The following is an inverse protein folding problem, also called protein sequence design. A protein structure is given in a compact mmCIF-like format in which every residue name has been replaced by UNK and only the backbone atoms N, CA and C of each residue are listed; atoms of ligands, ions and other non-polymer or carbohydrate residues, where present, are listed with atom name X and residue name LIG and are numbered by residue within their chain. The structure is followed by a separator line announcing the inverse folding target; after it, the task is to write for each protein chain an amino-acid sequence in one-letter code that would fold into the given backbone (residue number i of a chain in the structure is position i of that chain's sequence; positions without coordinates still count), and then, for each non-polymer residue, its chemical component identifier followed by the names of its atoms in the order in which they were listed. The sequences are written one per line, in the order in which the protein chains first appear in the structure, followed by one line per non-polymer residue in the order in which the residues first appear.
data_IF_190571416653
#
_entry.id   IF_190571416653
#
_cell.length_a   1.000
_cell.length_b   1.000
_cell.length_c   1.000
_cell.angle_alpha   90.00
_cell.angle_beta   90.00
_cell.angle_gamma   90.00
#
_symmetry.space_group_name_H-M   'P 1'
#
loop_
_entity.id
_entity.type
_entity.pdbx_description
1 polymer ?
#
# COMPACT_ATOMS: atom_id res chain seq x y z
N UNK A 1 -9.61 -26.57 5.49
CA UNK A 1 -8.37 -27.28 5.77
C UNK A 1 -7.32 -26.93 4.93
N UNK A 2 -6.31 -27.15 5.19
CA UNK A 2 -5.17 -26.78 4.02
C UNK A 2 -4.92 -28.00 3.00
N UNK A 3 -4.78 -27.52 1.85
CA UNK A 3 -4.50 -28.65 0.67
C UNK A 3 -3.15 -29.09 0.97
N UNK A 4 -3.41 -30.66 1.49
CA UNK A 4 -2.15 -31.21 1.95
C UNK A 4 -1.51 -31.70 0.78
N UNK A 5 -1.87 -31.53 -0.36
CA UNK A 5 -0.86 -31.84 -1.99
C UNK A 5 0.30 -30.58 -2.30
N UNK A 6 -0.32 -29.28 -1.84
CA UNK A 6 0.57 -27.76 -1.80
C UNK A 6 1.01 -27.81 -0.43
N UNK A 7 0.61 -27.97 0.52
CA UNK A 7 0.89 -27.71 1.80
C UNK A 7 0.89 -29.06 2.77
N UNK A 8 1.91 -29.64 2.51
CA UNK A 8 2.08 -31.04 3.72
C UNK A 8 2.02 -31.11 4.73
N UNK A 9 2.59 -30.06 5.30
CA UNK A 9 3.09 -29.85 6.61
C UNK A 9 1.92 -28.79 6.89
N UNK A 10 0.87 -28.17 6.26
CA UNK A 10 -0.11 -27.20 6.39
C UNK A 10 0.58 -25.88 6.77
N UNK A 11 -0.21 -25.03 6.83
CA UNK A 11 0.06 -23.67 7.29
C UNK A 11 1.38 -23.50 8.24
N UNK A 12 0.92 -24.68 9.82
CA UNK A 12 2.18 -24.41 10.61
C UNK A 12 3.75 -24.64 9.71
N UNK A 13 3.33 -25.71 9.02
CA UNK A 13 5.53 -26.35 8.41
C UNK A 13 5.40 -25.00 7.56
N UNK A 14 4.88 -24.53 7.09
CA UNK A 14 5.07 -23.51 6.11
C UNK A 14 5.41 -22.19 6.68
N UNK A 15 4.99 -21.85 7.74
CA UNK A 15 5.62 -20.41 8.68
C UNK A 15 6.37 -20.67 9.14
N UNK A 16 6.84 -21.84 9.86
CA UNK A 16 8.10 -22.34 10.74
C UNK A 16 8.93 -22.41 9.51
N UNK A 17 9.02 -22.53 8.34
CA UNK A 17 10.13 -22.75 6.98
C UNK A 17 10.38 -21.46 7.06
N UNK A 18 9.18 -20.21 6.67
CA UNK A 18 9.18 -18.89 6.67
C UNK A 18 10.65 -18.26 7.77
N UNK A 19 9.78 -18.35 9.07
CA UNK A 19 10.53 -17.90 9.71
C UNK A 19 11.87 -18.59 9.98
N UNK A 20 12.39 -20.28 9.95
CA UNK A 20 13.79 -20.03 10.04
C UNK A 20 14.87 -19.48 8.88
N UNK A 21 14.42 -18.91 7.90
CA UNK A 21 14.56 -17.83 6.63
C UNK A 21 15.12 -16.01 7.19
N UNK A 22 14.98 -16.21 8.76
CA UNK A 22 14.22 -14.59 9.19
C UNK A 22 13.53 -13.84 9.10
N UNK A 23 12.46 -14.53 8.39
CA UNK A 23 11.27 -13.98 7.68
C UNK A 23 10.39 -13.76 8.78
N UNK A 24 9.12 -12.87 8.50
CA UNK A 24 8.04 -13.02 9.24
C UNK A 24 6.79 -13.88 8.19
N UNK A 25 5.72 -14.11 9.04
CA UNK A 25 5.25 -14.50 7.54
C UNK A 25 3.84 -13.55 7.78
N UNK A 26 2.92 -14.02 6.25
CA UNK A 26 1.71 -13.62 6.38
C UNK A 26 0.89 -13.93 5.71
N UNK A 27 -0.92 -13.96 6.13
CA UNK A 27 -1.57 -15.16 4.86
C UNK A 27 -2.85 -13.62 4.64
N UNK A 28 -3.52 -13.85 3.38
CA UNK A 28 -4.61 -13.63 2.98
C UNK A 28 -5.83 -13.95 3.41
N UNK A 29 -6.68 -13.45 4.36
CA UNK A 29 -8.15 -13.73 4.33
C UNK A 29 -9.22 -13.18 3.96
N UNK A 30 -10.11 -13.62 3.62
CA UNK A 30 -11.72 -13.07 2.74
C UNK A 30 -12.77 -13.70 3.67
N UNK A 31 -12.84 -13.41 5.31
CA UNK A 31 -13.48 -14.16 5.86
C UNK A 31 -15.38 -13.64 6.25
N UNK A 32 -15.77 -12.81 5.27
CA UNK A 32 -16.71 -12.20 5.25
C UNK A 32 -17.82 -13.33 4.14
N UNK A 33 -17.05 -13.96 3.54
CA UNK A 33 -17.19 -14.79 2.46
C UNK A 33 -17.49 -15.99 2.61
N UNK A 34 -18.45 -16.80 1.63
CA UNK A 34 -18.81 -18.17 1.52
C UNK A 34 -18.70 -18.78 0.11
N UNK A 35 -18.35 -20.10 0.01
CA UNK A 35 -18.84 -20.48 -1.46
C UNK A 35 -20.08 -21.18 -1.20
N UNK A 36 -20.39 -21.39 -2.21
CA UNK A 36 -21.42 -22.49 -2.00
C UNK A 36 -21.70 -23.84 -1.54
N UNK A 37 -19.96 -24.08 -2.54
CA UNK A 37 -18.99 -25.51 -2.69
C UNK A 37 -18.54 -25.26 -1.02
N UNK A 38 -18.72 -25.35 -0.03
CA UNK A 38 -17.94 -25.48 1.06
C UNK A 38 -18.57 -25.91 2.46
N UNK A 39 -18.24 -26.70 3.25
CA UNK A 39 -19.12 -27.27 4.46
C UNK A 39 -19.86 -26.15 5.11
N UNK A 40 -18.99 -25.09 5.25
CA UNK A 40 -19.74 -24.21 6.09
C UNK A 40 -21.13 -23.47 5.84
N UNK A 41 -21.19 -23.44 4.22
CA UNK A 41 -22.51 -23.60 3.16
C UNK A 41 -23.25 -24.67 3.65
N UNK A 42 -23.06 -25.67 3.44
CA UNK A 42 -23.80 -26.66 3.56
C UNK A 42 -24.35 -26.98 4.83
N UNK A 43 -23.40 -26.32 6.18
CA UNK A 43 -23.85 -26.99 7.55
C UNK A 43 -25.31 -25.38 7.61
N UNK A 44 -24.61 -24.41 7.07
CA UNK A 44 -25.27 -23.24 7.70
C UNK A 44 -26.01 -22.24 5.82
N UNK A 45 -26.92 -22.82 5.10
CA UNK A 45 -27.14 -22.30 4.36
C UNK A 45 -28.08 -20.46 4.53
N UNK A 46 -28.41 -20.63 5.34
CA UNK A 46 -28.95 -19.61 6.55
C UNK A 46 -28.25 -18.46 6.61
N UNK A 47 -27.10 -18.46 6.64
CA UNK A 47 -26.21 -17.91 7.38
C UNK A 47 -25.36 -16.54 6.36
N UNK A 48 -25.84 -16.72 5.13
CA UNK A 48 -25.55 -15.67 3.82
C UNK A 48 -27.01 -14.24 4.28
N UNK A 49 -26.28 -13.41 4.07
CA UNK A 49 -27.54 -12.58 3.90
C UNK A 49 -28.08 -12.62 2.14
N UNK A 50 -29.46 -12.66 2.14
CA UNK A 50 -30.55 -13.04 0.81
C UNK A 50 -31.93 -12.57 1.14
N UNK A 51 -31.96 -11.91 0.09
CA UNK A 51 -33.94 -11.46 0.58
C UNK A 51 -35.03 -13.07 -0.14
N UNK A 52 -35.65 -13.02 0.74
CA UNK A 52 -36.45 -14.16 0.92
C UNK A 52 -37.19 -13.97 -0.49
N UNK A 53 -37.51 -15.37 -1.22
CA UNK A 53 -37.90 -15.41 -2.80
C UNK A 53 -37.21 -14.74 -3.68
N UNK A 54 -36.29 -13.91 -3.59
CA UNK A 54 -35.17 -13.91 -4.85
C UNK A 54 -34.27 -14.69 -4.89
N UNK A 55 -33.33 -14.97 -6.45
CA UNK A 55 -32.12 -15.45 -6.50
C UNK A 55 -31.50 -14.63 -5.76
N UNK A 56 -30.34 -14.94 -4.98
CA UNK A 56 -28.64 -14.28 -3.99
C UNK A 56 -28.01 -14.44 -5.26
N UNK A 57 -27.79 -13.22 -5.56
CA UNK A 57 -26.35 -12.60 -6.63
C UNK A 57 -24.92 -13.07 -6.07
N UNK A 58 -24.55 -13.46 -7.16
CA UNK A 58 -22.71 -13.93 -6.37
C UNK A 58 -21.34 -13.27 -7.45
N UNK A 59 -20.48 -12.68 -6.53
CA UNK A 59 -19.11 -12.25 -7.47
C UNK A 59 -17.89 -13.41 -6.81
N UNK A 60 -17.51 -13.58 -7.86
CA UNK A 60 -16.66 -14.80 -7.98
C UNK A 60 -17.06 -16.35 -7.31
N UNK A 61 -18.30 -16.81 -7.29
CA UNK A 61 -18.45 -17.46 -6.72
C UNK A 61 -19.13 -18.01 -4.78
N UNK A 62 -18.94 -16.65 -4.88
CA UNK A 62 -18.89 -16.28 -3.16
C UNK A 62 -20.26 -15.48 -2.90
N UNK A 63 -20.82 -16.06 -1.92
CA UNK A 63 -22.02 -15.05 -1.06
C UNK A 63 -21.24 -14.59 0.56
N UNK A 64 -22.26 -13.45 0.73
CA UNK A 64 -21.25 -12.49 1.37
C UNK A 64 -22.36 -13.16 3.11
N UNK A 65 -21.11 -13.47 3.67
CA UNK A 65 -21.95 -13.89 5.56
C UNK A 65 -22.53 -12.91 6.02
N UNK A 66 -23.86 -13.17 6.78
CA UNK A 66 -24.60 -12.20 7.60
C UNK A 66 -23.81 -12.10 9.00
N UNK A 67 -22.69 -11.07 8.72
CA UNK A 67 -21.90 -10.49 10.29
C UNK A 67 -22.62 -9.97 11.13
N UNK A 68 -24.17 -9.70 10.84
CA UNK A 68 -25.09 -8.75 11.71
C UNK A 68 -25.44 -10.59 12.42
N UNK A 69 -25.02 -11.26 12.68
CA UNK A 69 -25.17 -12.55 13.19
C UNK A 69 -24.31 -12.79 14.22
N UNK A 70 -24.44 -13.13 15.33
CA UNK A 70 -23.14 -13.16 16.59
C UNK A 70 -22.79 -14.93 16.06
N UNK A 71 -23.84 -15.50 16.12
CA UNK A 71 -23.28 -16.72 15.88
C UNK A 71 -22.11 -17.48 14.38
N UNK A 72 -22.20 -16.50 13.46
CA UNK A 72 -21.42 -16.26 12.41
C UNK A 72 -20.34 -15.90 12.81
N UNK A 73 -20.35 -14.56 13.22
CA UNK A 73 -18.88 -14.01 13.75
C UNK A 73 -17.97 -15.21 14.87
N UNK A 74 -18.80 -15.53 15.91
CA UNK A 74 -18.27 -16.39 16.74
C UNK A 74 -17.79 -17.84 15.86
N UNK A 75 -18.27 -18.14 14.39
CA UNK A 75 -17.73 -19.37 14.27
C UNK A 75 -16.29 -19.14 13.53
N UNK A 76 -16.27 -17.72 12.91
CA UNK A 76 -15.13 -17.54 11.88
C UNK A 76 -14.30 -16.79 13.17
N UNK A 77 -14.45 -16.15 14.04
CA UNK A 77 -13.53 -16.56 15.17
C UNK A 77 -12.95 -17.17 15.61
N UNK A 78 -13.66 -18.39 16.18
CA UNK A 78 -12.81 -19.34 16.16
C UNK A 78 -11.87 -20.13 15.35
N UNK A 79 -12.25 -19.83 13.75
CA UNK A 79 -11.69 -20.89 12.93
C UNK A 79 -10.46 -19.73 12.47
N UNK A 80 -9.93 -18.24 12.66
CA UNK A 80 -9.39 -17.95 12.58
C UNK A 80 -8.71 -17.65 13.85
N UNK A 81 -8.67 -18.07 15.16
CA UNK A 81 -8.23 -17.94 16.61
C UNK A 81 -7.62 -19.03 16.43
N UNK A 82 -8.02 -20.48 15.95
CA UNK A 82 -7.52 -21.63 16.15
C UNK A 82 -6.20 -21.52 15.14
N UNK A 83 -6.62 -20.91 13.51
CA UNK A 83 -5.49 -20.94 12.77
C UNK A 83 -3.87 -20.35 13.04
N UNK A 84 -4.64 -18.96 13.92
CA UNK A 84 -3.63 -18.26 14.56
C UNK A 84 -2.96 -18.95 15.71
N UNK A 85 -3.34 -19.41 16.71
CA UNK A 85 -2.78 -19.94 17.86
C UNK A 85 -1.68 -21.31 17.18
N UNK A 86 -1.92 -21.77 16.03
CA UNK A 86 -1.18 -23.32 15.67
C UNK A 86 -0.11 -22.73 14.72
N UNK A 87 -0.21 -21.68 14.29
CA UNK A 87 0.87 -21.43 13.13
C UNK A 87 1.66 -20.18 13.71
N UNK A 88 2.51 -19.66 13.45
CA UNK A 88 3.66 -18.64 13.18
C UNK A 88 3.18 -17.39 12.07
N UNK A 89 1.63 -16.68 12.73
CA UNK A 89 1.66 -15.88 11.63
C UNK A 89 1.38 -13.96 12.11
N UNK A 90 2.40 -13.62 11.78
CA UNK A 90 2.66 -12.11 12.03
C UNK A 90 2.26 -10.92 11.08
N UNK A 91 1.14 -11.64 10.20
CA UNK A 91 0.34 -10.37 9.32
C UNK A 91 -0.39 -11.07 8.51
N UNK A 92 -1.86 -10.14 8.67
CA UNK A 92 -3.01 -10.59 7.79
C UNK A 92 -3.22 -9.43 7.16
N UNK A 93 -3.43 -10.22 5.71
CA UNK A 93 -4.26 -9.19 5.15
C UNK A 93 -5.63 -9.78 4.92
N UNK A 94 -6.95 -8.71 5.46
CA UNK A 94 -7.76 -9.03 5.48
C UNK A 94 -9.02 -8.66 4.38
N UNK A 95 -9.36 -9.22 3.39
CA UNK A 95 -10.04 -8.87 2.40
C UNK A 95 -11.64 -8.92 2.12
N UNK A 96 -12.13 -8.12 1.72
CA UNK A 96 -13.57 -7.84 1.06
C UNK A 96 -14.08 -7.65 -0.53
N UNK A 97 -14.22 -9.08 -1.47
CA UNK A 97 -14.07 -8.50 -2.42
C UNK A 97 -15.47 -8.39 -3.16
N UNK A 98 -16.54 -8.18 -2.40
CA UNK A 98 -17.73 -7.98 -3.38
C UNK A 98 -18.87 -7.14 -2.30
N UNK A 99 -19.65 -6.62 -2.77
CA UNK A 99 -20.27 -5.62 -2.53
C UNK A 99 -21.54 -6.25 -1.95
N UNK A 100 -22.38 -5.73 -0.70
CA UNK A 100 -23.40 -6.26 0.10
C UNK A 100 -24.35 -6.08 -1.00
N UNK A 101 -25.25 -6.63 -2.14
CA UNK A 101 -26.57 -6.34 -2.88
C UNK A 101 -27.84 -7.13 -1.75
N UNK A 102 -27.81 -8.08 -1.77
CA UNK A 102 -28.87 -8.46 -1.18
C UNK A 102 -28.50 -7.97 0.35
N UNK A 103 -29.26 -6.78 0.88
CA UNK A 103 -29.25 -6.04 1.84
C UNK A 103 -29.88 -7.08 3.02
N UNK A 104 -30.71 -8.48 2.93
CA UNK A 104 -31.52 -8.72 4.16
C UNK A 104 -31.43 -9.96 5.22
N UNK A 105 -31.36 -9.44 6.53
CA UNK A 105 -30.64 -10.77 7.13
C UNK A 105 -32.06 -11.61 7.42
N UNK A 106 -32.05 -12.89 7.62
CA UNK A 106 -33.50 -13.44 7.57
C UNK A 106 -33.29 -13.69 9.93
N UNK A 107 -32.55 -13.12 10.52
CA UNK A 107 -32.49 -13.09 11.98
C UNK A 107 -33.09 -11.89 12.24
N UNK A 108 -32.90 -10.50 11.40
CA UNK A 108 -33.66 -9.36 11.63
C UNK A 108 -35.23 -9.61 11.33
N UNK A 109 -36.17 -9.07 12.14
CA UNK A 109 -37.47 -9.03 11.98
C UNK A 109 -37.51 -7.95 10.85
N UNK A 110 -38.69 -7.59 10.07
CA UNK A 110 -39.00 -6.67 8.91
C UNK A 110 -38.98 -5.35 9.09
N UNK A 111 -39.18 -4.86 10.23
CA UNK A 111 -39.40 -3.59 10.72
C UNK A 111 -37.82 -2.86 10.95
N UNK A 112 -37.06 -3.86 11.19
CA UNK A 112 -35.16 -3.72 11.77
C UNK A 112 -34.29 -4.27 10.39
N UNK A 113 -34.84 -4.17 9.51
CA UNK A 113 -34.08 -4.82 8.15
C UNK A 113 -33.20 -3.33 7.87
N UNK A 114 -33.96 -2.32 8.14
CA UNK A 114 -32.84 -1.11 7.62
C UNK A 114 -31.58 -1.28 8.33
N UNK A 115 -31.30 -2.16 9.67
CA UNK A 115 -30.41 -1.66 10.18
C UNK A 115 -28.75 -2.81 10.14
N UNK A 116 -29.76 -3.98 8.69
CA UNK A 116 -28.17 -4.77 8.21
C UNK A 116 -26.99 -4.82 8.32
N UNK A 117 -27.03 -3.19 7.18
CA UNK A 117 -25.50 -2.60 6.92
C UNK A 117 -24.59 -2.30 8.32
N UNK A 118 -25.56 -1.84 9.04
CA UNK A 118 -24.81 -0.93 10.27
C UNK A 118 -24.43 -2.32 11.46
N UNK A 119 -25.32 -3.07 11.63
CA UNK A 119 -24.93 -4.29 12.39
C UNK A 119 -24.13 -5.51 11.88
N UNK A 120 -24.54 -5.27 10.26
CA UNK A 120 -22.98 -5.91 9.57
C UNK A 120 -21.44 -5.10 10.28
N UNK A 121 -21.21 -4.17 10.02
CA UNK A 121 -20.14 -3.37 10.39
C UNK A 121 -19.61 -3.87 11.71
N UNK A 122 -20.57 -3.64 12.67
CA UNK A 122 -20.42 -4.11 14.32
C UNK A 122 -20.16 -5.27 14.34
N UNK A 123 -20.28 -6.57 13.67
CA UNK A 123 -20.03 -7.75 13.79
C UNK A 123 -18.65 -7.90 12.96
N UNK A 124 -18.16 -7.23 12.16
CA UNK A 124 -16.85 -7.02 11.65
C UNK A 124 -16.16 -6.24 12.67
N UNK A 125 -16.45 -5.46 13.13
CA UNK A 125 -15.06 -4.65 14.35
C UNK A 125 -15.26 -5.64 15.55
N UNK A 126 -16.39 -6.27 16.02
CA UNK A 126 -16.22 -7.55 17.23
C UNK A 126 -15.30 -8.46 16.41
N UNK A 127 -15.58 -8.94 15.24
CA UNK A 127 -14.42 -9.83 14.92
C UNK A 127 -12.68 -9.73 15.34
N UNK A 128 -12.82 -8.17 14.67
CA UNK A 128 -11.23 -7.45 14.64
C UNK A 128 -11.06 -7.25 16.23
N UNK A 129 -11.89 -6.65 17.22
CA UNK A 129 -11.24 -6.17 18.58
C UNK A 129 -10.86 -7.97 19.10
N UNK A 130 -11.68 -8.63 18.67
CA UNK A 130 -11.59 -10.10 19.44
C UNK A 130 -10.18 -10.65 18.79
N UNK A 131 -9.80 -10.48 17.74
CA UNK A 131 -8.63 -10.86 17.18
C UNK A 131 -7.43 -9.87 17.61
N UNK A 132 -6.93 -8.71 17.33
CA UNK A 132 -6.32 -7.71 17.67
C UNK A 132 -6.10 -7.91 19.68
N UNK A 133 -7.28 -7.69 20.47
CA UNK A 133 -6.95 -8.40 22.02
C UNK A 133 -5.97 -9.56 21.86
N UNK A 134 -6.08 -11.00 21.32
CA UNK A 134 -5.81 -12.19 21.58
C UNK A 134 -4.61 -11.75 20.63
N UNK A 135 -4.56 -11.37 19.78
CA UNK A 135 -3.43 -11.62 18.68
C UNK A 135 -2.58 -10.33 18.69
N UNK A 136 -2.21 -9.58 19.83
CA UNK A 136 -1.77 -7.86 19.37
C UNK A 136 -0.46 -8.19 18.81
N UNK A 137 0.26 -9.31 18.67
CA UNK A 137 1.42 -9.60 17.96
C UNK A 137 1.47 -9.22 16.25
N UNK A 138 -0.07 -9.59 15.76
CA UNK A 138 -0.53 -9.78 14.41
C UNK A 138 -1.01 -8.43 13.74
N UNK A 139 0.21 -7.58 13.06
CA UNK A 139 -0.54 -6.97 12.31
C UNK A 139 -1.60 -7.17 10.89
N UNK A 140 -2.90 -6.55 11.34
CA UNK A 140 -3.86 -6.48 9.79
C UNK A 140 -3.64 -5.66 9.47
N UNK A 141 -3.68 -5.79 7.80
CA UNK A 141 -3.85 -4.58 6.82
C UNK A 141 -5.45 -5.04 6.45
N UNK A 142 -6.16 -3.82 6.07
CA UNK A 142 -7.53 -4.04 5.48
C UNK A 142 -7.65 -3.64 3.94
N UNK A 143 -8.31 -4.57 3.16
CA UNK A 143 -8.64 -4.52 2.06
C UNK A 143 -9.80 -4.87 1.59
N UNK A 144 -10.77 -3.82 0.91
CA UNK A 144 -12.38 -4.26 0.25
C UNK A 144 -12.22 -3.87 -1.60
N UNK A 145 -11.77 -5.25 -2.15
CA UNK A 145 -11.22 -4.44 -3.81
C UNK A 145 -10.58 -3.61 -3.96
N UNK A 146 -9.12 -3.27 -2.89
CA UNK A 146 -8.96 -2.01 -2.86
C UNK A 146 -8.96 -1.40 -2.14
N UNK A 147 -9.85 0.15 -1.87
CA UNK A 147 -9.52 0.65 -0.66
C UNK A 147 -11.28 1.11 -0.55
N UNK A 148 -12.50 0.26 -0.90
CA UNK A 148 -13.46 0.17 -1.02
C UNK A 148 -14.32 0.32 0.80
N UNK A 149 -13.28 -0.04 1.61
CA UNK A 149 -12.94 0.62 3.21
C UNK A 149 -12.13 0.86 3.75
N UNK A 150 -11.72 1.74 3.17
CA UNK A 150 -10.12 2.76 3.79
C UNK A 150 -10.77 3.74 4.36
N UNK A 151 -11.17 3.52 5.56
CA UNK A 151 -11.56 4.97 6.72
C UNK A 151 -10.94 4.66 8.04
N UNK A 152 -11.45 5.67 9.01
CA UNK A 152 -10.57 5.74 10.26
C UNK A 152 -11.38 4.42 10.95
N UNK A 153 -12.68 4.17 10.76
CA UNK A 153 -13.21 2.84 11.58
C UNK A 153 -12.26 1.56 11.22
N UNK A 154 -12.07 1.06 10.34
CA UNK A 154 -11.14 0.14 9.63
C UNK A 154 -10.13 0.33 9.88
N UNK A 155 -9.07 1.66 9.84
CA UNK A 155 -8.02 2.05 10.39
C UNK A 155 -7.42 2.08 12.01
N UNK A 156 -8.30 1.80 12.74
CA UNK A 156 -8.48 1.33 14.29
C UNK A 156 -8.04 0.42 14.24
N UNK A 157 -8.35 -0.62 13.74
CA UNK A 157 -8.12 -2.29 13.73
C UNK A 157 -6.95 -2.46 12.94
N UNK A 158 -6.70 -1.95 12.11
CA UNK A 158 -6.13 -2.52 10.53
C UNK A 158 -5.18 -1.36 10.15
N UNK A 159 -3.89 -0.93 10.81
CA UNK A 159 -3.37 0.60 11.07
C UNK A 159 -2.62 0.80 9.42
N UNK A 160 -3.04 -0.57 8.47
CA UNK A 160 -2.48 -0.31 6.91
C UNK A 160 -3.77 -1.11 6.70
N UNK A 161 -4.42 -0.32 4.99
CA UNK A 161 -4.83 -0.52 4.23
C UNK A 161 -4.42 -0.11 2.57
N UNK A 162 -4.70 -1.21 2.35
CA UNK A 162 -4.72 -1.47 0.27
C UNK A 162 -5.55 -0.43 -0.38
N UNK A 163 -5.16 0.82 -0.75
CA UNK A 163 -5.95 2.14 -1.37
C UNK A 163 -6.52 1.80 -2.45
N UNK A 164 -5.75 0.43 -3.56
CA UNK A 164 -6.87 0.40 -4.54
C UNK A 164 -5.78 -0.75 -5.27
N UNK A 165 -6.25 -1.71 -6.06
CA UNK A 165 -6.16 -2.82 -6.85
C UNK A 165 -5.02 -2.76 -7.64
N UNK A 166 -5.72 -1.00 -8.52
CA UNK A 166 -4.56 -0.45 -9.55
C UNK A 166 -2.88 -0.61 -8.77
N UNK A 167 -2.16 -1.80 -9.51
CA UNK A 167 -0.64 -1.65 -8.80
C UNK A 167 0.15 -0.39 -9.90
N UNK A 168 -0.68 -0.06 -10.91
CA UNK A 168 0.48 0.32 -12.00
C UNK A 168 1.45 1.40 -11.05
N UNK A 169 2.18 2.07 -11.33
CA UNK A 169 2.66 3.08 -10.70
C UNK A 169 2.73 4.45 -11.22
N UNK A 170 2.40 4.48 -12.20
CA UNK A 170 1.92 5.81 -12.82
C UNK A 170 0.42 6.10 -12.54
N UNK A 171 -0.84 4.87 -12.36
CA UNK A 171 -1.77 5.51 -11.80
C UNK A 171 -1.81 5.29 -10.22
N UNK A 172 -0.74 5.38 -9.36
CA UNK A 172 -0.56 4.77 -8.04
C UNK A 172 0.25 6.61 -7.88
N UNK A 173 0.84 7.34 -8.46
CA UNK A 173 0.48 8.62 -8.86
C UNK A 173 -0.33 9.59 -8.25
N UNK A 174 -1.77 9.06 -8.94
CA UNK A 174 -3.03 9.89 -8.75
C UNK A 174 -3.60 9.14 -7.35
N UNK A 175 -3.60 8.01 -7.01
CA UNK A 175 -4.35 7.23 -5.75
C UNK A 175 -3.47 7.66 -4.35
N UNK A 176 -2.07 7.76 -4.15
CA UNK A 176 -1.35 8.01 -3.22
C UNK A 176 -1.44 9.23 -3.23
N UNK A 177 -1.64 10.00 -4.01
CA UNK A 177 -1.49 11.56 -3.75
C UNK A 177 -2.98 12.13 -3.55
N UNK A 178 -4.20 11.40 -3.72
CA UNK A 178 -5.33 11.60 -3.49
C UNK A 178 -5.88 10.60 -1.75
N UNK A 179 -5.68 10.21 -1.86
CA UNK A 179 -5.28 9.36 -0.37
C UNK A 179 -4.47 9.69 0.58
N UNK A 180 -3.35 10.45 0.42
CA UNK A 180 -3.09 11.12 1.37
C UNK A 180 -2.84 12.61 1.98
N UNK A 181 -4.48 13.05 1.29
CA UNK A 181 -5.36 14.43 1.73
C UNK A 181 -5.84 13.59 2.73
N UNK A 182 -6.60 13.04 2.93
CA UNK A 182 -7.00 12.45 4.29
C UNK A 182 -5.92 11.26 5.23
N UNK A 183 -5.28 11.07 4.84
CA UNK A 183 -4.58 9.67 5.44
C UNK A 183 -2.94 9.87 5.54
N UNK A 184 -2.23 9.50 6.41
CA UNK A 184 -0.88 9.43 6.50
C UNK A 184 -0.16 8.19 5.55
N UNK A 185 1.33 8.86 4.76
CA UNK A 185 1.89 7.38 4.35
C UNK A 185 2.04 6.01 4.91
N UNK A 186 2.21 6.04 6.10
CA UNK A 186 2.00 4.50 7.01
C UNK A 186 0.87 3.96 6.95
N UNK A 187 -0.09 4.67 6.55
CA UNK A 187 -1.24 3.54 6.26
C UNK A 187 -1.92 2.82 5.25
N UNK A 188 -0.93 3.60 4.11
CA UNK A 188 -1.27 3.13 3.00
C UNK A 188 -0.43 1.64 2.15
N UNK A 189 -0.71 1.19 1.87
CA UNK A 189 -0.25 -0.11 0.92
C UNK A 189 0.19 0.45 -0.38
N UNK A 190 1.64 0.34 -0.77
CA UNK A 190 2.37 0.65 -1.83
C UNK A 190 3.64 -0.77 -2.21
N UNK A 191 3.27 -0.90 -3.54
CA UNK A 191 3.77 -2.14 -3.79
C UNK A 191 4.21 -1.96 -5.22
N UNK A 192 5.84 -2.42 -5.52
CA UNK A 192 6.62 -2.78 -7.11
C UNK A 192 5.67 -3.53 -7.48
N UNK A 193 4.87 -3.61 -8.41
CA UNK A 193 4.32 -4.45 -9.14
C UNK A 193 4.90 -5.04 -10.39
N UNK A 194 4.39 -6.53 -11.04
CA UNK A 194 4.77 -7.02 -11.89
C UNK A 194 4.29 -6.49 -13.25
N UNK A 195 5.24 -6.05 -14.59
CA UNK A 195 4.91 -5.67 -15.85
C UNK A 195 5.36 -6.75 -16.73
N UNK A 196 4.65 -6.68 -17.95
CA UNK A 196 3.58 -5.37 -17.95
C UNK A 196 2.19 -5.60 -16.90
N UNK A 197 1.56 -4.11 -16.67
CA UNK A 197 0.61 -4.29 -15.44
C UNK A 197 -0.35 -5.12 -15.64
N UNK A 198 -1.22 -5.83 -14.70
CA UNK A 198 -2.18 -6.65 -15.18
C UNK A 198 -3.38 -6.41 -15.23
N UNK A 199 -3.68 -5.04 -15.27
CA UNK A 199 -4.57 -3.81 -15.38
C UNK A 199 -5.07 -3.03 -16.11
N UNK A 200 -4.10 -2.03 -16.85
CA UNK A 200 -3.38 -1.11 -17.08
C UNK A 200 -2.59 -1.78 -18.16
N UNK A 201 -1.78 -2.70 -18.61
CA UNK A 201 -0.76 -3.58 -19.74
C UNK A 201 0.27 -2.15 -19.65
N UNK A 202 0.92 -1.23 -18.79
CA UNK A 202 1.79 -0.42 -19.09
C UNK A 202 3.05 -0.85 -18.46
N UNK A 203 3.93 -1.37 -19.12
CA UNK A 203 5.30 -1.15 -18.26
C UNK A 203 5.96 0.12 -18.13
N UNK A 204 6.70 -0.04 -16.89
CA UNK A 204 6.86 1.23 -15.99
C UNK A 204 8.26 0.50 -15.72
N UNK A 205 9.72 1.30 -15.51
CA UNK A 205 10.98 0.85 -15.13
C UNK A 205 10.92 0.32 -14.21
N UNK A 206 11.96 -0.74 -13.31
CA UNK A 206 12.02 -1.06 -12.40
C UNK A 206 11.93 0.38 -11.18
N UNK A 207 12.48 1.23 -11.41
CA UNK A 207 12.80 2.18 -10.67
C UNK A 207 12.01 3.07 -10.00
N UNK A 208 10.93 3.59 -11.59
CA UNK A 208 10.17 4.13 -11.09
C UNK A 208 9.11 3.41 -10.36
N UNK A 209 8.99 2.44 -10.26
CA UNK A 209 7.84 1.26 -9.61
C UNK A 209 7.41 1.59 -8.02
N UNK A 210 9.39 1.05 -7.72
CA UNK A 210 10.26 1.57 -6.57
C UNK A 210 9.83 2.81 -6.11
N UNK A 211 10.57 3.82 -6.69
CA UNK A 211 10.55 5.00 -6.23
C UNK A 211 9.27 5.81 -6.04
N UNK A 212 7.92 5.22 -6.90
CA UNK A 212 6.04 5.47 -6.22
C UNK A 212 6.36 4.89 -4.87
N UNK A 213 6.70 3.24 -4.88
CA UNK A 213 6.48 2.35 -3.97
C UNK A 213 6.78 3.23 -2.22
N UNK A 214 8.15 3.93 -2.71
CA UNK A 214 8.52 3.96 -1.15
C UNK A 214 7.65 5.54 -0.46
N UNK A 215 6.72 6.04 -0.92
CA UNK A 215 5.91 6.65 -0.35
C UNK A 215 4.28 6.27 0.29
N UNK A 216 5.03 4.55 1.06
CA UNK A 216 4.04 3.97 1.81
C UNK A 216 4.46 3.09 2.27
N UNK A 217 3.69 2.07 2.51
CA UNK A 217 3.95 0.97 3.40
C UNK A 217 4.99 0.13 2.16
N UNK A 218 5.94 -0.35 2.17
CA UNK A 218 6.86 -0.85 0.82
C UNK A 218 6.76 -2.25 0.81
N UNK A 219 6.54 -2.37 -0.46
CA UNK A 219 6.03 -4.28 -0.66
C UNK A 219 6.53 -4.43 -2.20
N UNK A 220 6.62 -5.80 -2.41
CA UNK A 220 6.57 -6.40 -4.03
C UNK A 220 5.60 -7.26 -4.39
N UNK A 221 5.21 -6.68 -5.42
CA UNK A 221 3.48 -7.81 -5.61
C UNK A 221 4.37 -8.51 -7.32
N UNK A 222 5.25 -8.86 -6.82
CA UNK A 222 5.82 -9.82 -8.35
C UNK A 222 6.53 -11.41 -7.57
N UNK A 223 6.46 -12.07 -8.96
CA UNK A 223 7.29 -13.10 -9.27
C UNK A 223 8.80 -12.92 -9.08
N UNK A 224 9.70 -12.94 -7.92
CA UNK A 224 10.92 -13.13 -7.89
C UNK A 224 11.72 -13.71 -9.00
N UNK A 225 11.17 -14.63 -9.16
CA UNK A 225 11.95 -15.88 -10.14
C UNK A 225 11.79 -15.31 -11.51
N UNK A 226 10.86 -14.70 -11.99
CA UNK A 226 10.93 -14.19 -13.02
C UNK A 226 11.67 -12.67 -13.26
N UNK A 227 12.72 -12.09 -12.28
CA UNK A 227 13.75 -11.55 -12.41
C UNK A 227 14.71 -11.70 -13.12
N UNK A 228 15.73 -10.68 -13.98
CA UNK A 228 17.09 -11.04 -14.54
C UNK A 228 18.10 -10.77 -12.91
N UNK A 229 19.37 -10.87 -13.11
CA UNK A 229 20.27 -11.04 -12.11
C UNK A 229 20.05 -9.14 -12.15
N UNK A 230 20.18 -8.22 -12.68
CA UNK A 230 20.55 -6.97 -12.85
C UNK A 230 19.27 -6.46 -12.11
N UNK A 231 18.02 -7.14 -12.78
CA UNK A 231 17.15 -6.46 -11.39
C UNK A 231 16.98 -6.82 -10.13
N UNK A 232 17.35 -8.33 -9.73
CA UNK A 232 17.54 -8.43 -8.53
C UNK A 232 18.49 -7.86 -7.64
N UNK A 233 19.55 -7.43 -8.47
CA UNK A 233 20.60 -6.28 -7.60
C UNK A 233 20.18 -5.49 -7.09
N UNK A 234 19.38 -4.37 -8.45
CA UNK A 234 18.21 -3.18 -8.34
C UNK A 234 17.52 -3.29 -7.25
N UNK A 235 16.88 -4.73 -6.84
CA UNK A 235 15.83 -5.07 -5.55
C UNK A 235 16.56 -4.93 -4.33
N UNK A 236 17.60 -5.34 -4.44
CA UNK A 236 18.34 -5.44 -3.15
C UNK A 236 18.74 -3.92 -3.06
N UNK A 237 19.34 -2.85 -3.94
CA UNK A 237 19.41 -1.65 -3.28
C UNK A 237 17.98 -0.74 -3.04
N UNK A 238 16.99 -1.24 -3.89
CA UNK A 238 15.85 -0.63 -3.06
C UNK A 238 15.34 -1.03 -1.89
N UNK A 239 15.35 -2.47 -1.41
CA UNK A 239 15.38 -2.54 0.26
C UNK A 239 15.91 -1.99 1.04
N UNK A 240 17.55 -1.76 0.79
CA UNK A 240 18.65 -1.36 1.55
C UNK A 240 18.11 0.16 2.08
N UNK A 241 17.85 1.08 0.19
CA UNK A 241 17.05 2.00 0.71
C UNK A 241 15.74 2.44 1.86
N UNK A 242 14.70 1.68 1.46
CA UNK A 242 13.68 1.30 2.12
C UNK A 242 13.81 1.15 3.50
N UNK A 243 14.85 0.08 4.06
CA UNK A 243 14.87 -0.11 5.45
C UNK A 243 16.02 1.04 6.34
N UNK A 244 16.81 1.51 5.19
CA UNK A 244 17.51 2.97 5.79
C UNK A 244 16.39 4.07 6.36
N UNK A 245 15.33 4.74 4.92
CA UNK A 245 14.90 5.32 5.29
C UNK A 245 13.67 5.36 5.75
N UNK A 246 12.90 4.48 6.28
CA UNK A 246 11.40 3.68 5.85
C UNK A 246 10.64 4.71 7.14
N UNK A 247 11.47 5.20 8.34
CA UNK A 247 11.10 5.91 8.85
C UNK A 247 10.45 7.92 8.63
N UNK A 248 11.77 8.58 7.96
CA UNK A 248 11.68 9.83 7.39
C UNK A 248 10.30 9.26 6.47
N UNK A 249 9.94 8.25 5.70
CA UNK A 249 9.33 8.17 4.19
C UNK A 249 7.80 7.99 4.93
N UNK A 250 8.03 6.82 6.13
CA UNK A 250 6.51 6.45 6.48
C UNK A 250 5.84 7.88 7.50
N UNK A 251 7.10 8.06 8.26
CA UNK A 251 6.17 9.30 9.42
C UNK A 251 7.22 10.80 9.24
N UNK A 252 7.73 10.94 8.45
CA UNK A 252 8.17 12.46 8.06
C UNK A 252 7.05 13.53 7.48
N UNK A 253 7.26 14.67 7.78
CA UNK A 253 6.24 15.76 7.18
C UNK A 253 6.01 15.45 5.56
N UNK A 254 5.16 15.29 5.08
CA UNK A 254 4.93 15.05 3.88
C UNK A 254 4.30 16.20 3.11
N UNK A 255 4.66 16.95 1.98
CA UNK A 255 4.38 17.96 0.87
C UNK A 255 4.29 17.60 -0.08
N UNK A 256 3.03 17.95 -0.80
CA UNK A 256 2.53 17.37 -2.06
C UNK A 256 3.20 18.89 -2.98
N UNK A 257 3.90 19.11 -3.88
CA UNK A 257 4.45 19.96 -4.68
C UNK A 257 3.76 20.51 -5.95
N UNK A 258 3.59 19.13 -6.67
CA UNK A 258 3.15 19.31 -7.97
C UNK A 258 2.24 18.04 -7.97
N UNK A 259 1.28 18.04 -8.32
CA UNK A 259 -0.15 17.64 -8.63
C UNK A 259 -0.50 16.76 -9.42
N UNK A 260 -0.57 15.70 -9.56
CA UNK A 260 -0.57 14.52 -10.92
C UNK A 260 -1.64 14.84 -11.76
N UNK A 261 -2.92 15.27 -11.22
CA UNK A 261 -3.98 15.86 -11.83
C UNK A 261 -4.05 17.31 -12.31
N UNK A 262 -2.61 17.98 -12.79
CA UNK A 262 -2.50 19.26 -13.06
C UNK A 262 -1.59 19.04 -14.75
N UNK A 263 -0.80 18.55 -14.74
CA UNK A 263 0.62 18.32 -15.05
C UNK A 263 0.96 17.18 -16.07
N UNK A 264 1.72 17.22 -16.53
CA UNK A 264 2.84 15.58 -17.16
C UNK A 264 4.05 15.28 -15.43
N UNK A 265 3.61 16.31 -14.70
CA UNK A 265 5.02 16.40 -13.53
C UNK A 265 4.32 15.87 -12.51
N UNK A 266 4.74 14.96 -11.28
CA UNK A 266 4.14 14.87 -10.00
C UNK A 266 5.49 15.02 -9.25
N UNK A 267 5.12 15.50 -8.16
CA UNK A 267 6.45 15.66 -7.53
C UNK A 267 5.70 15.65 -5.21
N UNK A 268 6.13 14.84 -5.15
CA UNK A 268 6.25 15.00 -3.55
C UNK A 268 6.99 15.19 -2.55
N UNK A 269 7.50 15.25 -1.11
CA UNK A 269 8.38 15.08 -0.67
C UNK A 269 8.21 14.70 0.97
N UNK A 270 9.14 14.19 1.41
CA UNK A 270 8.79 14.18 3.09
C UNK A 270 10.34 14.97 3.56
N UNK A 271 10.49 15.40 4.99
CA UNK A 271 11.45 15.87 5.39
C UNK A 271 10.98 14.85 7.15
N UNK A 272 12.20 14.93 7.93
CA UNK A 272 11.97 14.63 9.42
C UNK A 272 11.94 15.81 10.15
N UNK A 273 11.99 15.53 11.53
CA UNK A 273 11.41 16.00 12.63
C UNK A 273 12.47 17.57 12.56
N UNK A 274 13.75 17.65 12.56
CA UNK A 274 14.79 18.34 12.45
C UNK A 274 15.41 18.99 11.30
N UNK A 275 14.31 18.35 10.58
CA UNK A 275 14.79 18.96 9.05
C UNK A 275 16.01 19.03 8.56
N UNK A 276 16.95 18.10 8.89
CA UNK A 276 18.18 17.72 8.45
C UNK A 276 18.35 16.42 7.15
N UNK A 277 17.06 16.33 6.75
CA UNK A 277 16.92 15.24 5.72
C UNK A 277 15.71 15.59 4.77
N UNK A 278 15.82 15.55 3.44
CA UNK A 278 14.63 15.78 3.41
C UNK A 278 14.92 14.95 1.75
N UNK A 279 13.64 13.88 1.76
CA UNK A 279 13.37 13.32 0.44
C UNK A 279 12.46 13.49 -0.63
N UNK A 280 12.69 13.80 -2.26
CA UNK A 280 12.15 14.49 -3.03
C UNK A 280 11.74 13.33 -3.93
N UNK A 281 10.66 12.91 -4.02
CA UNK A 281 9.74 11.80 -5.78
C UNK A 281 9.55 13.01 -6.65
N UNK A 282 10.27 13.04 -7.82
CA UNK A 282 10.02 13.59 -8.92
C UNK A 282 9.42 12.23 -9.99
N UNK A 283 8.22 12.22 -10.84
CA UNK A 283 7.88 11.90 -11.75
C UNK A 283 7.40 12.41 -12.47
N UNK A 284 8.05 12.08 -14.07
CA UNK A 284 7.50 12.62 -15.16
C UNK A 284 6.74 11.60 -16.10
N UNK A 285 5.43 11.79 -16.37
CA UNK A 285 4.57 10.63 -17.03
C UNK A 285 5.16 10.48 -18.64
N UNK A 286 4.96 11.58 -19.33
CA UNK A 286 5.34 11.59 -21.01
C UNK A 286 6.94 12.48 -20.99
N UNK A 287 7.67 12.14 -21.96
CA UNK A 287 9.02 12.46 -22.14
C UNK A 287 8.25 13.97 -23.69
N UNK A 288 8.97 15.23 -23.64
CA UNK A 288 8.74 15.89 -24.56
C UNK A 288 9.62 16.18 -25.16
N UNK A 289 9.00 16.80 -26.65
CA UNK A 289 10.19 17.48 -27.12
C UNK A 289 10.43 19.10 -26.64
N UNK A 290 12.12 18.73 -26.80
CA UNK A 290 12.39 20.22 -26.58
C UNK A 290 11.99 20.61 -25.07
N UNK A 291 12.37 19.59 -24.08
CA UNK A 291 11.82 19.72 -22.44
C UNK A 291 12.52 21.50 -22.36
N UNK A 292 12.25 22.42 -21.62
CA UNK A 292 12.40 23.52 -20.98
C UNK A 292 12.86 22.67 -19.47
N UNK A 293 14.39 23.83 -19.26
CA UNK A 293 14.40 23.74 -17.86
C UNK A 293 13.54 23.71 -16.70
N UNK A 294 13.05 22.86 -16.16
CA UNK A 294 12.17 22.34 -14.70
C UNK A 294 12.79 22.65 -13.51
N UNK A 295 12.21 23.18 -12.64
CA UNK A 295 12.42 23.63 -11.15
C UNK A 295 11.32 23.14 -10.36
N UNK A 296 11.29 22.90 -9.03
CA UNK A 296 10.45 22.41 -8.37
C UNK A 296 10.80 23.66 -7.03
N UNK A 297 10.25 24.60 -6.50
CA UNK A 297 9.83 25.10 -5.24
C UNK A 297 9.70 23.87 -4.45
N UNK A 298 10.97 23.51 -3.04
CA UNK A 298 10.22 22.64 -2.41
C UNK A 298 9.79 23.42 -1.26
N UNK A 299 9.36 22.59 0.15
CA UNK A 299 8.61 22.96 0.93
C UNK A 299 9.32 22.52 2.63
N UNK A 300 9.12 22.88 3.76
CA UNK A 300 9.83 22.71 5.09
C UNK A 300 10.98 22.32 5.12
N UNK A 301 11.79 22.89 4.41
CA UNK A 301 13.18 22.92 4.80
C UNK A 301 13.83 23.86 5.98
N UNK A 302 14.83 23.79 6.42
CA UNK A 302 15.68 24.91 7.10
C UNK A 302 15.85 26.08 6.52
N UNK A 303 15.81 27.14 6.64
CA UNK A 303 15.95 28.02 5.39
C UNK A 303 17.36 28.43 5.57
N UNK A 304 17.77 28.62 6.78
CA UNK A 304 19.72 28.74 6.98
C UNK A 304 20.91 27.65 7.28
N UNK A 305 19.91 26.17 6.80
CA UNK A 305 20.98 25.08 6.15
C UNK A 305 21.26 24.77 5.20
N UNK A 306 22.70 24.40 4.68
CA UNK A 306 22.91 24.08 3.44
C UNK A 306 22.72 22.25 3.26
N UNK A 307 21.64 22.21 2.51
CA UNK A 307 21.60 20.87 1.47
C UNK A 307 22.66 20.63 0.82
N UNK A 308 23.16 19.54 0.97
CA UNK A 308 23.37 18.89 -0.30
C UNK A 308 22.93 17.59 -0.99
N UNK A 309 22.77 18.10 -2.20
CA UNK A 309 22.19 17.07 -3.37
C UNK A 309 22.43 15.96 -3.59
N UNK A 310 22.73 14.66 -3.17
CA UNK A 310 23.35 13.65 -2.76
C UNK A 310 23.43 13.06 -4.12
N UNK A 311 22.68 13.21 -4.93
CA UNK A 311 22.80 12.79 -6.20
C UNK A 311 23.57 13.17 -7.36
N UNK A 312 23.97 14.54 -6.93
CA UNK A 312 24.81 15.80 -8.00
C UNK A 312 26.03 16.29 -7.18
N UNK A 313 26.02 16.25 -6.13
CA UNK A 313 27.04 16.82 -5.08
C UNK A 313 26.64 18.40 -4.82
N UNK A 314 25.48 19.37 -5.41
CA UNK A 314 25.35 20.32 -5.66
C UNK A 314 25.47 20.99 -3.86
N UNK A 315 25.56 21.99 -3.58
CA UNK A 315 24.95 22.64 -2.00
C UNK A 315 24.26 23.87 -2.78
N UNK A 316 23.12 23.78 -1.93
CA UNK A 316 21.98 25.23 -1.57
C UNK A 316 21.21 24.70 -0.03
N UNK A 317 21.35 26.76 -0.04
CA UNK A 317 20.69 27.02 1.28
C UNK A 317 19.13 26.32 1.34
N UNK A 318 18.60 26.64 2.03
CA UNK A 318 17.27 25.90 2.54
C UNK A 318 16.21 26.95 1.63
N UNK A 319 16.81 28.43 1.69
CA UNK A 319 15.80 29.10 1.57
C UNK A 319 15.74 29.26 -0.36
N UNK A 320 17.45 29.47 -0.59
CA UNK A 320 17.39 29.21 -2.42
C UNK A 320 16.25 27.80 -2.53
N UNK A 321 15.99 26.50 -2.03
CA UNK A 321 15.58 25.82 -2.50
C UNK A 321 13.97 25.80 -2.25
N UNK A 322 13.40 26.29 -1.84
CA UNK A 322 11.93 27.15 -1.51
C UNK A 322 11.35 28.18 -2.14
N UNK A 323 12.60 28.80 -2.39
CA UNK A 323 11.66 29.96 -3.55
C UNK A 323 12.67 30.44 -4.57
N UNK A 324 14.13 29.60 -5.17
CA UNK A 324 14.43 29.70 -6.45
C UNK A 324 14.00 27.94 -6.61
N UNK A 325 14.27 27.00 -6.27
CA UNK A 325 13.43 25.73 -5.95
C UNK A 325 14.90 24.62 -6.68
N UNK A 326 14.90 23.58 -6.53
CA UNK A 326 15.22 22.47 -7.23
C UNK A 326 15.22 21.98 -8.72
N UNK A 327 16.58 21.99 -8.91
CA UNK A 327 16.45 21.48 -10.62
C UNK A 327 16.16 20.39 -10.93
N UNK A 328 15.55 19.98 -11.62
CA UNK A 328 14.69 19.06 -12.18
C UNK A 328 15.20 18.49 -13.30
N UNK A 329 15.52 19.52 -14.77
CA UNK A 329 15.68 19.01 -15.55
C UNK A 329 17.03 18.76 -16.08
N UNK A 330 18.32 18.09 -15.12
CA UNK A 330 19.38 17.84 -14.99
C UNK A 330 19.82 17.01 -16.10
N UNK A 331 18.78 15.99 -15.90
CA UNK A 331 18.23 14.06 -16.58
C UNK A 331 18.36 14.81 -18.25
N UNK A 332 17.93 15.54 -18.78
CA UNK A 332 17.20 15.96 -19.87
C UNK A 332 18.47 17.10 -20.70
N UNK A 333 19.03 17.65 -19.75
CA UNK A 333 19.83 19.37 -20.35
C UNK A 333 21.28 18.16 -21.02
N UNK A 334 21.60 17.40 -21.79
CA UNK A 334 22.66 17.06 -22.53
C UNK A 334 24.06 17.70 -21.96
N UNK A 335 24.24 17.47 -20.50
CA UNK A 335 25.18 18.51 -20.00
C UNK A 335 26.72 17.74 -20.30
N UNK A 336 26.70 16.50 -20.83
CA UNK A 336 28.28 16.06 -21.28
C UNK A 336 27.67 15.74 -23.11
N UNK A 337 28.31 16.71 -23.69
CA UNK A 337 28.25 16.44 -25.29
C UNK A 337 28.59 14.78 -25.68
N UNK A 338 27.72 14.16 -26.22
CA UNK A 338 28.07 12.69 -26.64
C UNK A 338 27.10 11.82 -24.96
N UNK A 339 26.97 12.08 -24.36
CA UNK A 339 26.63 10.94 -22.84
C UNK A 339 25.29 11.79 -22.84
N UNK A 340 24.74 11.58 -23.85
CA UNK A 340 22.87 11.59 -23.51
C UNK A 340 21.97 10.36 -23.32
N UNK A 341 21.87 10.30 -21.85
CA UNK A 341 21.26 9.19 -21.11
C UNK A 341 19.58 9.45 -22.25
N UNK A 342 18.77 8.99 -23.40
CA UNK A 342 17.68 9.53 -23.72
C UNK A 342 16.76 9.00 -22.82
N UNK A 343 15.90 10.05 -22.11
CA UNK A 343 14.96 10.61 -21.12
C UNK A 343 13.76 9.99 -22.04
N UNK A 344 13.13 8.68 -21.30
CA UNK A 344 11.97 7.58 -21.69
C UNK A 344 11.53 8.63 -21.14
N UNK A 345 9.74 7.86 -21.30
CA UNK A 345 8.16 7.89 -20.43
C UNK A 345 8.89 7.28 -19.52
N UNK A 346 7.60 7.68 -18.00
CA UNK A 346 7.78 7.14 -17.23
C UNK A 346 8.98 7.41 -16.03
N UNK A 347 9.99 8.78 -16.62
CA UNK A 347 10.70 8.62 -15.45
C UNK A 347 10.79 9.14 -14.39
N UNK A 348 11.41 9.18 -13.64
CA UNK A 348 11.58 9.36 -11.93
C UNK A 348 12.84 9.37 -11.22
N UNK A 349 12.96 10.51 -10.55
CA UNK A 349 14.27 10.36 -9.56
C UNK A 349 13.98 10.41 -8.02
N UNK A 350 14.81 9.83 -7.29
CA UNK A 350 14.68 10.42 -5.82
C UNK A 350 15.54 11.25 -5.57
N UNK A 351 15.52 12.47 -4.99
CA UNK A 351 16.30 13.55 -4.95
C UNK A 351 16.54 13.40 -2.95
N UNK A 352 17.98 12.99 -2.75
CA UNK A 352 18.31 13.10 -1.14
C UNK A 352 18.89 14.05 -0.50
N UNK A 353 18.69 15.11 -0.20
CA UNK A 353 19.09 16.42 0.24
C UNK A 353 19.32 16.67 1.76
N UNK A 354 20.63 15.86 2.30
CA UNK A 354 21.51 16.42 3.35
C UNK A 354 21.78 17.45 3.90
N UNK A 355 20.68 18.38 4.80
CA UNK A 355 21.54 19.11 5.67
C UNK A 355 22.67 19.31 6.18
N UNK A 356 23.49 20.29 6.11
CA UNK A 356 24.72 20.85 6.94
C UNK A 356 24.57 21.92 7.98
N UNK A 357 24.63 21.55 9.18
CA UNK A 357 24.50 23.29 9.86
C UNK A 357 25.82 23.95 9.74
N UNK A 358 25.43 24.94 9.03
CA UNK A 358 26.68 26.16 8.65
C UNK A 358 26.95 26.49 10.27
N UNK A 359 28.83 26.08 9.82
CA UNK A 359 29.85 26.43 10.91
C UNK A 359 29.58 27.92 11.28
N UNK A 360 29.26 28.19 12.24
CA UNK A 360 29.73 30.31 12.33
C UNK A 360 31.13 29.84 11.80
N UNK A 361 31.54 30.82 11.09
CA UNK A 361 33.02 31.08 10.77
C UNK A 361 32.81 32.42 11.58
N UNK A 362 33.92 32.14 12.76
CA UNK A 362 33.98 33.00 13.67
C UNK A 362 35.17 33.65 13.45
#
# INVERSE_FOLDING_TARGET
MANEELLPNGIKGLSERIEALGLKFGLWFEPEMVNKDSDLYRAHPDWILQTPGRNTSHGRYQYVLDFSRKEVVDHIYGMMAKLLSESKISYIKWDMNRSITECYSSKLPSDRQGEVFHRYILGVYDLYERLTNEFPEVLFESCASGGGRFDPGMLYYAPQGWTSDDSDAIERLKIQYGTSMCYPLSSMGSHVSVVPNHQVFRNTPLHTRANVAYFGTFGYELDLNKLTEEEIKEVKEQITFMKEYREVLQFGTFYRLKSPFEGNETVWMVTNEDRSLAIVGYYRVLNGVNQPYSRVRLQGLNPDMIYENVWNHTENYGDELMNYGLITSDVTAGEVPGNVTPCTDFESRIYMLKGKKVQEVR
#
